data_IF_720597890972
#
_entry.id   IF_720597890972
#
_cell.length_a   1.000
_cell.length_b   1.000
_cell.length_c   1.000
_cell.angle_alpha   90.00
_cell.angle_beta   90.00
_cell.angle_gamma   90.00
#
_symmetry.space_group_name_H-M   'P 1'
#
loop_
_entity.id
_entity.type
_entity.pdbx_description
1 polymer ?
#
# COMPACT_ATOMS: atom_id res chain seq x y z
N UNK A 1 22.77 -38.31 -5.05
CA UNK A 1 21.86 -36.76 -4.80
C UNK A 1 22.88 -35.93 -5.97
N UNK A 2 22.34 -35.79 -7.01
CA UNK A 2 23.18 -34.53 -7.95
C UNK A 2 22.32 -33.32 -7.31
N UNK A 3 22.94 -32.13 -6.74
CA UNK A 3 22.85 -30.62 -6.15
C UNK A 3 22.67 -29.94 -7.29
N UNK A 4 21.57 -29.54 -7.57
CA UNK A 4 21.64 -28.48 -8.89
C UNK A 4 22.38 -27.15 -8.30
N UNK A 5 23.07 -26.81 -9.39
CA UNK A 5 24.00 -25.56 -8.92
C UNK A 5 23.54 -24.26 -10.48
N UNK A 6 23.96 -22.64 -10.04
CA UNK A 6 23.70 -22.23 -11.08
C UNK A 6 25.61 -22.07 -10.94
N UNK A 7 26.10 -21.76 -12.48
CA UNK A 7 27.43 -21.80 -13.01
C UNK A 7 27.04 -20.24 -13.94
N UNK A 8 28.41 -19.68 -14.27
CA UNK A 8 28.34 -18.47 -15.11
C UNK A 8 27.96 -18.80 -16.36
N UNK A 9 27.73 -19.77 -16.80
CA UNK A 9 27.26 -20.97 -17.97
C UNK A 9 26.06 -21.19 -17.71
N UNK A 10 24.96 -21.25 -17.15
CA UNK A 10 23.93 -21.61 -16.89
C UNK A 10 23.59 -22.85 -15.55
N UNK A 11 22.80 -23.38 -16.04
CA UNK A 11 22.41 -24.91 -14.81
C UNK A 11 22.78 -25.69 -14.98
N UNK A 12 23.72 -26.56 -13.48
CA UNK A 12 24.13 -27.46 -13.95
C UNK A 12 23.99 -28.61 -12.73
N UNK A 13 24.70 -29.73 -12.33
CA UNK A 13 24.51 -30.26 -11.38
C UNK A 13 25.96 -30.98 -10.92
N UNK A 14 25.74 -30.42 -9.44
CA UNK A 14 27.16 -30.64 -8.90
C UNK A 14 27.19 -32.58 -8.73
N UNK A 15 28.50 -33.04 -9.20
CA UNK A 15 28.94 -34.30 -8.94
C UNK A 15 29.93 -34.64 -8.03
N UNK A 16 30.55 -33.86 -8.03
CA UNK A 16 32.17 -34.46 -6.75
C UNK A 16 32.69 -33.07 -6.66
N UNK A 17 33.29 -32.76 -4.95
CA UNK A 17 34.50 -32.11 -4.63
C UNK A 17 35.41 -32.77 -4.52
N UNK A 18 36.52 -32.13 -5.05
CA UNK A 18 37.48 -32.34 -4.78
C UNK A 18 38.29 -31.79 -3.91
N UNK A 19 39.50 -32.38 -3.17
CA UNK A 19 39.96 -31.74 -1.66
C UNK A 19 40.41 -30.69 -2.71
N UNK A 20 40.96 -29.98 -3.58
CA UNK A 20 41.67 -28.73 -3.75
C UNK A 20 40.66 -27.71 -4.39
N UNK A 21 39.60 -27.94 -4.00
CA UNK A 21 38.05 -27.15 -4.07
C UNK A 21 37.98 -26.63 -5.30
N UNK A 22 37.46 -27.81 -5.99
CA UNK A 22 37.67 -27.83 -7.33
C UNK A 22 36.31 -28.55 -7.24
N UNK A 23 35.00 -27.92 -8.22
CA UNK A 23 33.98 -28.57 -8.33
C UNK A 23 33.84 -29.01 -9.42
N UNK A 24 32.97 -30.42 -9.80
CA UNK A 24 32.97 -31.29 -10.90
C UNK A 24 31.45 -31.09 -11.19
N UNK A 25 31.22 -30.12 -11.98
CA UNK A 25 29.75 -29.38 -12.29
C UNK A 25 29.40 -30.31 -13.77
N UNK A 26 28.28 -30.87 -13.70
CA UNK A 26 28.09 -31.72 -14.94
C UNK A 26 26.81 -30.72 -15.99
N UNK A 27 26.97 -29.94 -16.92
CA UNK A 27 26.18 -28.78 -17.43
C UNK A 27 25.60 -29.80 -18.88
N UNK A 28 24.28 -29.44 -19.22
CA UNK A 28 23.54 -30.01 -20.40
C UNK A 28 24.84 -30.05 -21.48
N UNK A 29 26.04 -29.95 -21.90
CA UNK A 29 26.97 -29.79 -23.01
C UNK A 29 28.08 -30.04 -22.59
N UNK A 30 28.28 -30.27 -21.48
CA UNK A 30 29.96 -30.65 -20.56
C UNK A 30 30.26 -30.99 -19.24
N UNK A 31 31.05 -31.82 -18.88
CA UNK A 31 31.34 -32.26 -17.64
C UNK A 31 32.60 -30.65 -17.46
N UNK A 32 32.30 -30.02 -16.04
CA UNK A 32 33.33 -28.76 -16.35
C UNK A 32 33.85 -29.02 -14.69
N UNK A 33 34.77 -27.95 -14.59
CA UNK A 33 36.08 -27.89 -13.80
C UNK A 33 35.69 -26.87 -12.78
N UNK A 34 35.25 -26.19 -12.23
CA UNK A 34 34.69 -25.06 -11.49
C UNK A 34 35.54 -24.94 -9.79
N UNK A 35 35.92 -23.68 -9.87
CA UNK A 35 36.03 -23.19 -8.17
C UNK A 35 34.53 -22.90 -7.72
N UNK A 36 34.84 -23.30 -5.77
CA UNK A 36 33.71 -23.06 -5.07
C UNK A 36 33.07 -21.82 -5.45
N UNK A 37 33.79 -20.89 -5.95
CA UNK A 37 32.99 -19.36 -5.76
C UNK A 37 32.29 -18.79 -6.73
N UNK A 38 32.84 -19.44 -7.81
CA UNK A 38 31.66 -19.27 -9.82
C UNK A 38 30.85 -20.16 -9.24
N UNK A 39 30.50 -21.12 -8.54
CA UNK A 39 29.20 -21.95 -8.23
C UNK A 39 28.14 -21.63 -7.16
N UNK A 40 27.31 -21.21 -7.63
CA UNK A 40 26.17 -20.77 -6.66
C UNK A 40 25.21 -21.26 -6.95
N UNK A 41 24.44 -21.64 -5.45
CA UNK A 41 23.21 -22.52 -5.62
C UNK A 41 22.28 -21.71 -6.65
N UNK A 42 21.03 -22.86 -7.40
CA UNK A 42 19.91 -22.31 -8.13
C UNK A 42 19.11 -21.30 -7.40
N UNK A 43 18.65 -19.87 -7.64
CA UNK A 43 17.86 -19.54 -6.82
C UNK A 43 16.43 -20.52 -7.65
N UNK A 44 16.00 -21.23 -6.40
CA UNK A 44 14.64 -21.43 -6.66
C UNK A 44 13.93 -20.96 -7.07
N UNK A 45 13.25 -21.20 -8.41
CA UNK A 45 12.01 -20.82 -9.43
C UNK A 45 10.78 -20.48 -7.86
N UNK A 46 9.92 -19.48 -8.34
CA UNK A 46 9.24 -18.64 -7.16
C UNK A 46 7.96 -19.73 -6.86
N UNK A 47 8.22 -21.06 -7.29
CA UNK A 47 7.19 -21.92 -7.69
C UNK A 47 7.41 -23.31 -6.61
N UNK A 48 8.41 -23.34 -6.61
CA UNK A 48 9.29 -24.46 -5.72
C UNK A 48 9.51 -24.03 -4.39
N UNK A 49 9.71 -23.13 -3.96
CA UNK A 49 9.91 -22.26 -2.47
C UNK A 49 8.98 -22.73 -1.44
N UNK A 50 9.38 -23.33 0.31
CA UNK A 50 8.67 -24.10 0.52
C UNK A 50 8.07 -22.65 1.90
N UNK A 51 7.16 -22.77 2.64
CA UNK A 51 6.23 -21.37 3.20
C UNK A 51 7.88 -20.64 4.21
N UNK A 52 8.58 -21.60 4.63
CA UNK A 52 9.89 -21.22 5.33
C UNK A 52 10.80 -20.15 4.62
N UNK A 53 11.31 -21.01 3.30
CA UNK A 53 11.96 -20.60 2.17
C UNK A 53 11.62 -19.20 1.60
N UNK A 54 10.25 -19.03 1.22
CA UNK A 54 9.20 -17.62 1.04
C UNK A 54 9.30 -16.65 2.11
N UNK A 55 9.48 -17.18 3.51
CA UNK A 55 10.03 -15.50 4.87
C UNK A 55 11.04 -15.00 4.45
N UNK A 56 12.22 -16.63 4.79
CA UNK A 56 13.72 -16.33 4.68
C UNK A 56 13.76 -15.07 3.49
N UNK A 57 13.79 -15.24 2.07
CA UNK A 57 13.54 -14.34 1.30
C UNK A 57 13.40 -13.34 1.44
N UNK A 58 12.09 -13.55 1.76
CA UNK A 58 11.53 -11.69 1.88
C UNK A 58 12.24 -11.19 3.04
N UNK A 59 12.39 -11.55 4.25
CA UNK A 59 13.04 -10.87 5.43
C UNK A 59 14.76 -10.13 4.68
N UNK A 60 15.64 -11.70 3.92
CA UNK A 60 16.52 -10.81 3.19
C UNK A 60 16.60 -9.53 2.34
N UNK A 61 15.56 -9.66 1.71
CA UNK A 61 15.38 -8.15 0.49
C UNK A 61 14.76 -7.26 1.59
N UNK A 62 14.07 -7.44 2.55
CA UNK A 62 13.53 -6.54 3.51
C UNK A 62 15.01 -5.60 4.31
N UNK A 63 15.83 -6.67 4.74
CA UNK A 63 17.15 -5.92 4.90
C UNK A 63 18.51 -5.23 4.34
N UNK A 64 17.54 -5.75 2.93
CA UNK A 64 18.68 -5.31 1.81
C UNK A 64 18.02 -4.02 1.38
N UNK A 65 16.70 -3.74 1.73
CA UNK A 65 16.45 -2.69 1.27
C UNK A 65 16.78 -1.56 2.04
N UNK A 66 16.76 -2.04 3.60
CA UNK A 66 17.12 -1.13 4.97
C UNK A 66 18.84 -0.50 4.48
N UNK A 67 20.00 -1.18 3.79
CA UNK A 67 21.36 -0.78 3.88
C UNK A 67 20.82 -0.28 2.45
N UNK A 68 20.29 -0.30 1.55
CA UNK A 68 20.46 1.01 0.27
C UNK A 68 19.43 1.88 0.36
N UNK A 69 18.28 2.14 1.72
CA UNK A 69 17.76 3.22 2.34
C UNK A 69 18.86 3.95 3.00
N UNK A 70 19.97 3.20 4.11
CA UNK A 70 20.91 3.88 4.62
C UNK A 70 21.69 4.29 3.57
N UNK A 71 22.26 4.22 2.02
CA UNK A 71 23.02 4.47 1.27
C UNK A 71 22.64 5.37 0.49
N UNK A 72 21.11 5.67 1.24
CA UNK A 72 20.09 7.17 -0.17
C UNK A 72 19.85 6.30 -1.21
N UNK A 73 19.72 5.41 -1.45
CA UNK A 73 19.68 4.86 -2.27
C UNK A 73 17.81 4.35 -2.83
N UNK A 74 17.14 5.16 -2.22
CA UNK A 74 15.44 5.62 -2.42
C UNK A 74 14.43 4.35 -3.19
N UNK A 75 14.99 4.47 -4.42
CA UNK A 75 14.25 3.88 -6.05
C UNK A 75 14.51 2.49 -4.79
N UNK A 76 15.83 2.02 -5.11
CA UNK A 76 16.50 0.32 -5.27
C UNK A 76 15.79 -0.16 -3.61
N UNK A 77 15.79 1.19 -2.94
CA UNK A 77 15.23 0.27 -1.60
C UNK A 77 13.62 0.30 -1.23
N UNK A 78 13.04 1.02 -2.22
CA UNK A 78 11.56 1.02 -2.25
C UNK A 78 11.46 -0.60 -3.26
N UNK A 79 12.23 -0.91 -4.11
CA UNK A 79 12.42 -2.28 -5.15
C UNK A 79 12.33 -3.40 -4.24
N UNK A 80 13.58 -3.25 -3.42
CA UNK A 80 13.21 -4.46 -2.57
C UNK A 80 12.62 -4.91 -1.46
N UNK A 81 11.92 -3.42 -1.00
CA UNK A 81 10.47 -3.81 0.18
C UNK A 81 9.16 -4.30 -1.05
N UNK A 82 9.21 -3.80 -1.92
CA UNK A 82 8.48 -4.25 -2.58
C UNK A 82 7.98 -5.76 -3.10
N UNK A 83 9.49 -5.84 -3.63
CA UNK A 83 9.96 -7.49 -3.82
C UNK A 83 9.88 -8.39 -2.55
N UNK A 84 10.11 -7.96 -1.50
CA UNK A 84 9.69 -8.49 -0.75
C UNK A 84 8.33 -8.92 0.09
N UNK A 85 7.38 -7.83 0.23
CA UNK A 85 6.05 -8.16 0.12
C UNK A 85 5.22 -8.82 -0.66
N UNK A 86 6.06 -9.24 -2.30
CA UNK A 86 6.23 -9.77 -3.35
C UNK A 86 5.67 -11.67 -2.64
N UNK A 87 6.74 -11.74 -2.26
CA UNK A 87 6.81 -13.18 -1.25
C UNK A 87 5.90 -13.65 -0.16
N UNK A 88 5.83 -12.56 0.88
CA UNK A 88 5.05 -12.49 1.58
C UNK A 88 3.65 -12.87 1.07
N UNK A 89 3.29 -12.23 -0.31
CA UNK A 89 1.65 -12.57 -0.63
C UNK A 89 1.41 -13.95 -0.90
N UNK A 90 2.72 -14.96 -1.46
CA UNK A 90 2.30 -16.02 -2.07
C UNK A 90 2.81 -17.20 -0.70
N UNK A 91 2.70 -16.31 0.65
CA UNK A 91 2.69 -17.83 1.43
C UNK A 91 1.14 -18.04 1.99
N UNK A 92 0.88 -19.32 1.86
CA UNK A 92 -0.45 -19.28 2.12
C UNK A 92 -0.97 -19.58 3.11
N UNK A 93 -1.05 -18.41 3.68
CA UNK A 93 -1.76 -17.96 5.37
C UNK A 93 -2.95 -19.32 5.98
N UNK A 94 -3.36 -19.93 4.89
CA UNK A 94 -4.26 -20.98 5.79
C UNK A 94 -3.78 -22.23 6.62
N UNK A 95 -1.92 -22.30 5.91
CA UNK A 95 -0.98 -23.60 6.01
C UNK A 95 0.19 -22.89 7.45
N UNK A 96 -0.11 -21.48 7.40
CA UNK A 96 1.09 -21.25 8.45
C UNK A 96 0.55 -20.87 9.93
N UNK A 97 2.04 -21.75 10.13
CA UNK A 97 1.87 -21.56 12.16
C UNK A 97 1.84 -20.10 12.70
N UNK A 98 1.26 -20.10 13.34
CA UNK A 98 1.52 -18.57 14.66
C UNK A 98 2.76 -17.80 14.74
N UNK A 99 3.77 -18.85 14.61
CA UNK A 99 4.74 -18.08 14.67
C UNK A 99 5.34 -17.34 13.31
N UNK A 100 5.45 -17.92 12.15
CA UNK A 100 5.47 -17.68 10.22
C UNK A 100 4.06 -16.56 10.56
N UNK A 101 2.71 -16.32 10.82
CA UNK A 101 2.07 -15.38 10.48
C UNK A 101 2.60 -14.22 11.37
N UNK A 102 3.29 -13.95 12.59
CA UNK A 102 3.98 -13.27 13.25
C UNK A 102 4.86 -12.65 12.38
N UNK A 103 6.08 -13.39 12.12
CA UNK A 103 7.20 -13.04 11.25
C UNK A 103 6.55 -12.42 9.92
N UNK A 104 5.63 -12.73 9.21
CA UNK A 104 5.00 -12.31 8.58
C UNK A 104 4.50 -11.08 8.25
N UNK A 105 3.70 -10.86 9.28
CA UNK A 105 2.81 -9.64 9.16
C UNK A 105 3.88 -8.90 10.11
N UNK A 106 5.24 -8.93 10.94
CA UNK A 106 6.19 -8.13 11.45
C UNK A 106 6.72 -7.33 10.04
N UNK A 107 7.03 -8.46 9.14
CA UNK A 107 8.22 -7.89 8.07
C UNK A 107 6.94 -7.50 6.90
N UNK A 108 5.88 -7.35 6.90
CA UNK A 108 4.86 -6.35 5.66
C UNK A 108 5.14 -5.00 6.81
N UNK A 109 4.48 -4.95 7.83
CA UNK A 109 4.26 -3.33 8.53
C UNK A 109 5.37 -2.63 8.49
N UNK A 110 7.16 -3.31 8.48
CA UNK A 110 8.29 -2.56 8.22
C UNK A 110 8.34 -2.08 6.98
N UNK A 111 7.85 -3.42 6.27
CA UNK A 111 8.26 -2.59 4.93
C UNK A 111 7.32 -1.80 4.29
N UNK A 112 6.05 -1.40 4.83
CA UNK A 112 5.02 -0.68 4.61
C UNK A 112 5.79 0.85 4.62
N UNK A 113 6.09 0.61 6.00
CA UNK A 113 6.42 1.69 6.72
C UNK A 113 7.64 2.39 6.30
N UNK A 114 8.76 1.57 5.76
CA UNK A 114 10.17 1.91 5.40
C UNK A 114 10.18 2.39 3.74
N UNK A 115 8.82 1.95 2.80
CA UNK A 115 8.57 2.30 1.30
C UNK A 115 7.82 4.26 1.94
N UNK A 116 7.08 3.96 3.11
CA UNK A 116 6.16 5.01 3.36
C UNK A 116 7.19 6.56 3.62
N UNK A 117 8.73 6.17 4.49
CA UNK A 117 9.65 6.96 4.19
C UNK A 117 10.81 7.62 3.42
N UNK A 118 10.42 6.35 2.40
CA UNK A 118 11.11 6.33 0.96
C UNK A 118 10.34 7.70 -0.18
N UNK A 119 9.01 6.80 -0.29
CA UNK A 119 8.23 7.73 -1.05
C UNK A 119 8.05 9.36 -0.90
N UNK A 120 7.85 9.62 0.33
CA UNK A 120 8.36 10.89 0.73
C UNK A 120 9.24 11.77 0.71
N UNK A 121 10.27 10.82 1.16
CA UNK A 121 11.92 10.93 0.58
C UNK A 121 12.00 11.46 -0.96
N UNK A 122 11.21 10.79 -1.99
CA UNK A 122 11.39 10.73 -3.12
C UNK A 122 9.90 11.99 -3.64
N UNK A 123 9.27 13.01 -2.67
CA UNK A 123 8.33 13.83 -3.08
C UNK A 123 6.91 12.85 -3.59
N UNK A 124 6.95 11.69 -3.84
CA UNK A 124 5.56 10.77 -4.09
C UNK A 124 4.35 10.64 -3.28
N UNK A 125 3.96 11.64 -2.89
CA UNK A 125 3.48 12.23 -2.04
C UNK A 125 1.91 10.94 -1.73
N UNK A 126 1.38 10.49 -3.24
CA UNK A 126 0.27 9.90 -3.20
C UNK A 126 0.52 8.32 -2.74
N UNK A 127 2.21 7.78 -3.63
CA UNK A 127 2.23 6.47 -3.00
C UNK A 127 3.08 6.35 -1.75
N UNK A 128 3.26 7.48 -1.13
CA UNK A 128 3.04 7.48 0.48
C UNK A 128 2.18 7.29 1.53
N UNK A 129 0.91 8.03 1.37
CA UNK A 129 -0.15 8.08 1.78
C UNK A 129 -0.56 6.47 1.11
N UNK A 130 -0.65 6.02 0.98
CA UNK A 130 -0.84 4.06 0.68
C UNK A 130 -0.28 3.31 1.17
N UNK A 131 0.80 3.92 1.38
CA UNK A 131 2.12 2.88 1.95
C UNK A 131 1.73 2.96 3.35
N UNK A 132 1.42 4.06 3.58
CA UNK A 132 1.33 4.10 5.41
C UNK A 132 -0.08 4.12 5.65
N UNK A 133 -1.21 4.05 4.54
CA UNK A 133 -2.75 3.07 5.53
C UNK A 133 -2.53 1.84 5.13
N UNK A 134 -1.82 1.35 4.43
CA UNK A 134 -1.53 -0.24 4.41
C UNK A 134 -0.96 -0.36 5.87
N UNK A 135 0.20 -0.12 6.26
CA UNK A 135 0.55 -0.54 7.45
C UNK A 135 -0.47 -0.05 8.34
N UNK A 136 -0.79 1.23 8.37
CA UNK A 136 -2.18 1.44 9.24
C UNK A 136 -3.13 0.19 9.73
N UNK A 137 -3.83 0.21 8.55
CA UNK A 137 -4.61 -1.50 8.26
C UNK A 137 -4.54 -2.16 9.30
N UNK A 138 -2.79 -3.22 8.81
CA UNK A 138 -2.37 -4.24 9.56
C UNK A 138 -2.59 -3.85 10.81
N UNK A 139 -1.65 -3.02 11.17
CA UNK A 139 -2.10 -2.45 12.86
C UNK A 139 -3.53 -1.97 13.53
N UNK A 140 -4.08 -1.38 12.88
CA UNK A 140 -5.18 -1.69 13.68
C UNK A 140 -6.25 -2.82 13.58
N UNK A 141 -5.72 -4.14 12.46
CA UNK A 141 -6.61 -4.94 13.05
C UNK A 141 -5.65 -6.24 14.27
N UNK A 142 -4.10 -5.55 14.20
CA UNK A 142 -2.86 -6.23 15.30
C UNK A 142 -4.26 -5.84 16.79
N UNK A 143 -4.57 -4.31 16.68
CA UNK A 143 -4.85 -3.57 17.92
C UNK A 143 -5.77 -4.25 18.45
N UNK A 144 -7.09 -4.55 17.53
CA UNK A 144 -8.42 -5.27 17.94
C UNK A 144 -8.25 -6.73 18.41
N UNK A 145 -6.96 -7.35 17.99
CA UNK A 145 -6.90 -8.51 18.44
C UNK A 145 -5.79 -8.56 19.42
N UNK A 146 -5.85 -8.01 20.53
CA UNK A 146 -4.36 -7.56 21.48
C UNK A 146 -3.98 -9.21 21.97
N UNK A 147 -4.63 -9.89 22.30
CA UNK A 147 -4.27 -11.48 23.14
C UNK A 147 -4.76 -12.21 22.01
N UNK A 148 -4.59 -12.32 20.64
CA UNK A 148 -4.41 -13.36 19.67
C UNK A 148 -2.96 -13.99 19.73
N UNK A 149 -2.82 -14.97 19.60
CA UNK A 149 -2.04 -16.09 19.47
C UNK A 149 -0.78 -15.38 18.77
N UNK A 150 -1.05 -14.91 17.47
CA UNK A 150 -0.43 -14.07 16.73
C UNK A 150 0.37 -12.92 17.37
N UNK A 151 0.07 -12.51 18.50
CA UNK A 151 0.06 -10.90 19.27
C UNK A 151 1.24 -11.62 20.25
N UNK A 152 0.81 -12.53 20.26
CA UNK A 152 2.10 -12.84 21.69
C UNK A 152 2.94 -14.17 20.76
N UNK A 153 3.16 -14.42 19.80
CA UNK A 153 4.13 -14.70 19.62
C UNK A 153 5.09 -13.42 18.93
N UNK A 154 4.20 -12.17 18.43
CA UNK A 154 4.94 -10.99 18.02
C UNK A 154 5.66 -11.08 19.48
N UNK A 155 5.18 -10.67 20.62
CA UNK A 155 6.05 -10.47 22.10
C UNK A 155 7.42 -11.09 21.85
N UNK A 156 7.12 -12.61 22.05
CA UNK A 156 8.31 -14.07 22.36
C UNK A 156 9.28 -13.77 20.96
N UNK A 157 9.16 -12.68 19.97
CA UNK A 157 10.26 -12.54 18.94
C UNK A 157 10.67 -11.07 19.31
N UNK A 158 10.70 -10.48 20.49
CA UNK A 158 11.39 -9.69 21.13
C UNK A 158 10.62 -8.41 20.80
N UNK A 159 9.61 -8.25 20.06
CA UNK A 159 8.62 -7.05 20.04
C UNK A 159 7.79 -6.29 21.15
N UNK A 160 8.03 -5.04 21.72
CA UNK A 160 7.27 -4.85 22.51
C UNK A 160 5.62 -4.51 22.44
N UNK A 161 5.34 -4.55 23.53
CA UNK A 161 3.68 -4.18 23.05
C UNK A 161 3.78 -2.54 22.44
N UNK A 162 4.49 -1.61 23.42
CA UNK A 162 4.73 0.03 22.92
C UNK A 162 5.01 0.09 21.62
N UNK A 163 5.93 -0.87 21.02
CA UNK A 163 6.23 -0.91 19.53
C UNK A 163 5.26 -1.07 19.02
N UNK A 164 4.24 -2.20 19.16
CA UNK A 164 3.43 -2.30 18.01
C UNK A 164 2.30 -1.72 18.19
N UNK A 165 1.53 -1.41 19.16
CA UNK A 165 1.01 -0.46 19.76
C UNK A 165 0.78 1.17 19.70
N UNK A 166 2.00 1.57 19.96
CA UNK A 166 2.38 2.77 20.10
C UNK A 166 3.17 3.65 19.08
N UNK A 167 4.63 2.70 18.90
CA UNK A 167 5.59 3.78 18.23
C UNK A 167 5.15 3.61 16.55
N UNK A 168 4.75 2.24 16.46
CA UNK A 168 4.71 2.00 14.70
C UNK A 168 3.45 3.03 14.51
N UNK A 169 2.20 2.66 14.66
CA UNK A 169 0.88 2.76 14.24
C UNK A 169 1.09 4.87 14.61
N UNK A 170 1.94 5.54 15.67
CA UNK A 170 2.22 6.54 15.62
C UNK A 170 2.78 7.18 14.59
N UNK A 171 4.23 6.61 14.32
CA UNK A 171 4.82 6.73 12.99
C UNK A 171 4.19 6.45 11.33
N UNK A 172 3.42 5.89 11.42
CA UNK A 172 2.64 5.57 10.34
C UNK A 172 1.91 6.55 9.76
N UNK A 173 0.91 7.12 11.44
CA UNK A 173 -0.01 8.34 11.02
C UNK A 173 1.13 9.75 11.07
N UNK A 174 2.22 10.08 11.61
CA UNK A 174 2.95 11.02 11.25
C UNK A 174 3.23 11.13 9.68
N UNK A 175 3.59 9.93 9.05
CA UNK A 175 4.23 9.73 7.47
C UNK A 175 3.11 9.80 6.81
N UNK A 176 2.08 9.74 7.01
CA UNK A 176 0.77 9.53 6.31
C UNK A 176 0.29 11.05 6.57
N UNK A 177 0.54 11.67 7.68
CA UNK A 177 0.16 13.33 8.06
C UNK A 177 0.94 14.16 6.72
N UNK A 178 1.81 14.21 6.68
CA UNK A 178 3.15 14.74 5.93
C UNK A 178 2.80 14.72 4.59
N UNK A 179 2.30 13.71 4.14
CA UNK A 179 2.13 13.48 2.73
C UNK A 179 0.60 14.24 2.24
N UNK A 180 -0.09 14.05 3.43
CA UNK A 180 -1.77 14.70 2.91
C UNK A 180 -1.10 16.11 3.51
N UNK A 181 -0.65 16.90 4.52
CA UNK A 181 0.24 18.15 3.99
C UNK A 181 0.18 18.25 2.65
N UNK A 182 1.16 18.03 2.21
CA UNK A 182 1.85 18.08 0.20
C UNK A 182 0.78 17.80 -0.59
N UNK A 183 -0.41 17.06 -0.26
CA UNK A 183 -1.42 16.74 -1.29
C UNK A 183 -2.83 18.00 -1.12
N UNK A 184 -2.50 18.76 0.17
CA UNK A 184 -3.31 19.93 0.79
C UNK A 184 -4.84 19.30 1.31
N UNK A 185 -4.74 18.09 1.65
CA UNK A 185 -5.61 17.02 2.32
C UNK A 185 -5.99 17.85 3.81
N UNK A 186 -5.55 18.38 4.13
CA UNK A 186 -5.53 18.95 5.98
C UNK A 186 -6.32 18.78 6.90
N UNK A 187 -7.58 18.58 6.29
CA UNK A 187 -8.45 17.67 7.58
C UNK A 187 -7.57 16.28 7.99
N UNK A 188 -7.72 15.41 7.20
CA UNK A 188 -6.97 14.30 7.31
C UNK A 188 -6.02 14.03 8.17
N UNK A 189 -5.44 14.90 7.65
CA UNK A 189 -3.57 15.36 8.38
C UNK A 189 -3.61 15.26 9.56
N UNK A 190 -4.78 16.70 9.60
CA UNK A 190 -5.00 16.48 11.56
C UNK A 190 -5.76 16.13 12.43
N UNK A 191 -6.33 14.99 11.40
CA UNK A 191 -7.02 13.72 12.52
C UNK A 191 -5.61 12.71 12.79
N UNK A 192 -4.59 12.38 11.74
CA UNK A 192 -3.65 11.48 11.71
C UNK A 192 -2.34 12.55 13.14
N UNK A 193 -2.48 13.40 13.26
CA UNK A 193 -2.16 14.34 13.74
C UNK A 193 -1.62 13.78 15.14
N UNK A 194 -3.44 14.22 15.50
CA UNK A 194 -4.14 14.53 16.58
C UNK A 194 -4.19 12.95 17.24
N UNK A 195 -4.28 11.58 16.85
CA UNK A 195 -3.90 10.61 17.31
C UNK A 195 -2.41 9.84 16.87
N UNK A 196 -1.35 10.35 16.28
CA UNK A 196 -0.14 10.12 16.66
C UNK A 196 0.61 10.89 18.12
N UNK A 197 0.02 12.07 18.29
CA UNK A 197 0.11 12.76 19.61
C UNK A 197 0.12 12.13 21.16
N UNK A 198 -1.56 11.64 20.66
CA UNK A 198 -2.43 10.48 21.61
C UNK A 198 -1.11 9.88 22.08
N UNK A 199 -0.97 8.91 20.75
CA UNK A 199 0.00 7.51 21.16
C UNK A 199 0.95 7.67 21.09
N UNK A 200 2.03 8.90 21.35
CA UNK A 200 3.46 9.51 21.33
C UNK A 200 3.45 11.05 21.85
N UNK A 201 2.85 11.22 23.04
CA UNK A 201 2.95 12.71 23.57
C UNK A 201 4.49 12.97 23.61
N UNK A 202 5.22 12.36 23.79
CA UNK A 202 6.67 12.84 23.50
C UNK A 202 7.33 13.30 22.05
N UNK A 203 6.24 12.95 21.52
CA UNK A 203 6.97 13.29 19.84
C UNK A 203 7.34 15.28 19.62
N UNK A 204 7.70 16.03 19.62
CA UNK A 204 7.91 17.12 19.18
C UNK A 204 7.60 17.22 18.13
N UNK A 205 7.74 16.46 16.98
CA UNK A 205 7.78 16.63 15.35
C UNK A 205 6.43 16.76 14.84
N UNK A 206 5.76 15.80 15.81
CA UNK A 206 3.99 15.85 15.67
C UNK A 206 3.33 17.09 16.29
N UNK A 207 3.64 17.28 17.17
CA UNK A 207 3.29 18.42 17.82
C UNK A 207 3.44 19.85 17.54
N UNK A 208 4.70 20.21 16.98
CA UNK A 208 4.95 20.79 15.57
C UNK A 208 4.36 20.88 14.43
N UNK A 209 4.10 19.53 14.09
CA UNK A 209 3.65 19.29 12.27
C UNK A 209 1.79 20.18 12.85
N UNK A 210 0.89 19.34 14.05
CA UNK A 210 0.03 19.39 14.26
C UNK A 210 -0.16 20.88 14.35
N UNK A 211 0.43 21.84 14.93
CA UNK A 211 0.46 23.31 15.11
C UNK A 211 0.46 23.73 13.69
N UNK A 212 1.06 23.30 13.06
CA UNK A 212 0.83 23.99 11.23
C UNK A 212 -0.16 24.00 10.40
N UNK A 213 -0.76 22.81 10.83
CA UNK A 213 -1.49 22.02 10.62
C UNK A 213 -2.74 22.86 10.67
N UNK A 214 -3.00 22.99 12.07
CA UNK A 214 -4.38 23.27 12.82
C UNK A 214 -5.02 24.48 11.68
N UNK A 215 -3.17 25.59 12.11
CA UNK A 215 -3.61 27.22 11.27
C UNK A 215 -4.00 27.06 9.66
N UNK A 216 -3.36 26.12 9.11
CA UNK A 216 -3.55 25.52 7.57
C UNK A 216 -5.01 25.07 7.45
N UNK A 217 -5.48 24.41 8.20
CA UNK A 217 -7.11 24.01 8.51
C UNK A 217 -7.71 25.03 8.84
N UNK A 218 -7.43 26.31 9.47
CA UNK A 218 -8.13 27.62 9.88
C UNK A 218 -8.05 28.51 9.14
N UNK A 219 -7.24 28.67 8.11
CA UNK A 219 -6.75 29.29 6.99
C UNK A 219 -7.57 28.71 5.29
N UNK A 220 -8.18 27.82 5.13
CA UNK A 220 -8.69 26.89 4.67
C UNK A 220 -10.42 27.39 4.85
N UNK A 221 -10.50 27.10 6.13
CA UNK A 221 -11.70 27.56 6.20
C UNK A 221 -12.16 28.50 6.06
N UNK A 222 -11.63 29.96 6.44
CA UNK A 222 -11.50 31.17 6.75
C UNK A 222 -11.83 31.85 5.20
N UNK A 223 -10.66 31.06 4.24
CA UNK A 223 -10.76 31.50 2.88
C UNK A 223 -12.15 30.98 1.86
N UNK A 224 -12.48 29.91 2.48
CA UNK A 224 -13.91 28.94 2.01
C UNK A 224 -14.99 29.66 2.25
N UNK A 225 -15.56 30.52 3.60
CA UNK A 225 -16.03 31.51 4.53
C UNK A 225 -16.33 32.58 3.65
N UNK A 226 -15.09 33.05 3.19
CA UNK A 226 -15.21 34.43 2.33
C UNK A 226 -15.42 34.44 0.76
N UNK A 227 -15.69 33.05 -0.03
CA UNK A 227 -15.53 32.60 -0.82
C UNK A 227 -17.06 32.60 -1.06
N UNK A 228 -17.72 32.06 -0.31
CA UNK A 228 -18.97 31.58 -0.02
C UNK A 228 -19.43 32.90 0.12
N UNK A 229 -19.29 33.49 1.20
CA UNK A 229 -19.63 35.14 1.83
C UNK A 229 -20.00 35.91 0.27
N UNK A 230 -19.09 35.88 -0.40
CA UNK A 230 -19.28 37.29 -1.31
C UNK A 230 -20.07 36.22 -2.72
N UNK A 231 -20.48 35.48 -2.76
CA UNK A 231 -21.46 34.96 -3.62
C UNK A 231 -22.45 35.30 -3.60
N UNK A 232 -22.84 35.04 -1.87
CA UNK A 232 -24.18 35.65 -1.89
C UNK A 232 -25.03 36.84 -1.86
N UNK A 233 -23.70 37.90 -1.56
CA UNK A 233 -23.84 38.83 -2.21
C UNK A 233 -24.25 39.57 -3.80
N UNK A 234 -23.66 39.16 -4.35
CA UNK A 234 -24.13 38.67 -5.75
C UNK A 234 -25.31 38.16 -6.49
N UNK A 235 -25.80 37.13 -5.39
CA UNK A 235 -27.07 37.05 -5.75
C UNK A 235 -28.79 37.62 -5.39
N UNK A 236 -28.26 38.61 -4.55
CA UNK A 236 -29.01 40.04 -3.62
C UNK A 236 -28.80 41.15 -5.05
N UNK A 237 -28.44 41.07 -5.80
CA UNK A 237 -28.05 42.06 -6.62
C UNK A 237 -29.12 42.24 -7.75
N UNK A 238 -30.02 43.21 -7.59
CA UNK A 238 -30.73 43.30 -8.95
C UNK A 238 -30.88 43.11 -10.01
N UNK A 239 -31.72 42.12 -10.92
CA UNK A 239 -31.29 42.08 -12.37
C UNK A 239 -31.11 43.52 -13.48
N UNK A 240 -30.40 44.40 -12.89
CA UNK A 240 -30.22 45.54 -13.77
C UNK A 240 -29.11 45.86 -13.59
N UNK A 241 -28.31 44.81 -14.63
CA UNK A 241 -27.16 45.95 -15.51
C UNK A 241 -26.10 44.62 -15.78
N UNK A 242 -26.45 43.93 -16.66
CA UNK A 242 -25.64 42.89 -17.75
C UNK A 242 -25.13 44.08 -18.58
N UNK A 243 -23.86 44.94 -18.35
CA UNK A 243 -23.37 45.91 -18.89
C UNK A 243 -21.76 44.67 -19.60
N UNK A 244 -22.30 44.52 -21.14
CA UNK A 244 -21.18 44.19 -22.15
C UNK A 244 -19.42 44.80 -21.76
N UNK A 245 -18.81 44.14 -20.87
CA UNK A 245 -17.18 44.03 -21.28
C UNK A 245 -16.63 43.47 -22.00
N UNK A 246 -16.56 44.02 -23.44
CA UNK A 246 -15.99 43.35 -24.18
C UNK A 246 -14.50 43.22 -23.97
N UNK A 247 -13.44 41.86 -23.91
CA UNK A 247 -12.16 42.26 -24.50
C UNK A 247 -12.02 41.09 -24.55
N UNK A 248 -11.64 40.92 -26.44
CA UNK A 248 -11.11 39.95 -26.69
C UNK A 248 -10.71 38.28 -26.70
N UNK A 249 -11.44 37.83 -27.24
CA UNK A 249 -11.00 36.27 -27.89
C UNK A 249 -10.37 35.83 -29.12
N UNK A 250 -9.80 35.78 -29.57
CA UNK A 250 -9.11 35.35 -30.87
C UNK A 250 -9.88 34.28 -31.05
N UNK A 251 -10.79 34.02 -32.49
CA UNK A 251 -11.33 33.03 -33.25
C UNK A 251 -10.68 31.49 -33.14
N UNK A 252 -11.00 30.84 -32.43
CA UNK A 252 -11.43 28.82 -33.27
C UNK A 252 -12.67 28.57 -32.32
N UNK A 253 -13.32 28.68 -33.74
CA UNK A 253 -14.71 27.59 -33.77
C UNK A 253 -14.99 26.08 -33.44
N UNK A 254 -16.21 26.05 -32.24
CA UNK A 254 -16.60 24.88 -32.46
C UNK A 254 -18.08 25.05 -32.31
N UNK A 255 -18.96 24.58 -32.47
CA UNK A 255 -20.77 25.03 -32.15
C UNK A 255 -21.16 24.15 -30.95
N UNK A 256 -21.59 25.08 -29.96
CA UNK A 256 -23.12 25.42 -29.99
C UNK A 256 -23.79 24.18 -29.24
N UNK A 257 -24.45 23.30 -28.48
CA UNK A 257 -25.79 23.59 -27.92
C UNK A 257 -26.10 23.33 -26.88
N UNK A 258 -26.83 23.71 -26.12
CA UNK A 258 -27.36 23.39 -24.56
C UNK A 258 -28.59 22.95 -24.76
N UNK A 259 -28.46 21.94 -23.28
CA UNK A 259 -29.45 21.25 -23.17
C UNK A 259 -29.32 21.04 -21.43
N UNK A 260 -30.54 22.16 -21.20
CA UNK A 260 -30.50 22.16 -19.36
C UNK A 260 -30.98 20.32 -18.78
N UNK A 261 -30.26 20.00 -18.29
CA UNK A 261 -30.60 18.49 -17.32
C UNK A 261 -31.73 18.72 -15.94
N UNK A 262 -33.56 19.19 -16.22
CA UNK A 262 -34.04 18.60 -15.61
C UNK A 262 -33.95 17.87 -14.41
N UNK A 263 -33.52 17.70 -13.27
CA UNK A 263 -33.28 16.72 -12.02
C UNK A 263 -34.91 15.41 -12.36
N UNK A 264 -35.52 15.72 -12.84
CA UNK A 264 -36.78 14.80 -12.35
C UNK A 264 -37.39 14.47 -14.35
N UNK A 265 -36.49 13.53 -14.60
CA UNK A 265 -36.89 12.40 -15.60
C UNK A 265 -36.97 11.11 -15.73
N UNK A 266 -38.29 10.27 -15.53
CA UNK A 266 -39.02 9.14 -15.76
C UNK A 266 -38.22 8.16 -16.73
N UNK A 267 -36.94 7.23 -16.54
CA UNK A 267 -36.20 6.73 -17.82
C UNK A 267 -37.38 5.84 -18.58
N UNK A 268 -36.98 5.49 -19.91
CA UNK A 268 -37.53 4.89 -21.14
C UNK A 268 -37.14 3.43 -21.07
N UNK A 269 -38.28 2.73 -21.63
CA UNK A 269 -38.31 0.85 -21.73
C UNK A 269 -36.99 0.95 -22.28
N UNK A 270 -36.16 1.38 -23.17
CA UNK A 270 -35.09 1.12 -23.86
C UNK A 270 -33.79 1.62 -22.89
N UNK A 271 -34.02 2.52 -22.32
CA UNK A 271 -32.83 2.83 -21.51
C UNK A 271 -32.37 1.37 -19.74
N UNK A 272 -33.91 0.78 -19.64
CA UNK A 272 -33.93 -0.15 -18.70
C UNK A 272 -33.43 -1.13 -18.97
N UNK A 273 -33.75 -1.70 -20.71
CA UNK A 273 -33.66 -2.55 -20.85
C UNK A 273 -31.51 -2.76 -21.24
N UNK A 274 -31.32 -1.29 -21.17
CA UNK A 274 -29.58 -1.46 -21.79
C UNK A 274 -28.80 -1.25 -19.91
N UNK A 275 -29.53 -0.63 -19.45
CA UNK A 275 -29.16 -0.77 -18.03
C UNK A 275 -29.36 -2.33 -17.13
N UNK A 276 -30.12 -3.00 -17.59
CA UNK A 276 -30.51 -4.36 -17.81
C UNK A 276 -29.56 -5.33 -18.24
N UNK A 277 -29.07 -4.99 -19.54
CA UNK A 277 -28.29 -5.98 -19.91
C UNK A 277 -26.80 -5.66 -19.17
N UNK A 278 -26.56 -3.90 -19.08
CA UNK A 278 -25.29 -3.71 -18.58
C UNK A 278 -24.77 -4.44 -16.95
N UNK A 279 -26.18 -4.90 -16.51
CA UNK A 279 -26.06 -5.40 -15.01
C UNK A 279 -26.32 -6.80 -15.05
N UNK A 280 -26.83 -7.11 -16.19
CA UNK A 280 -26.84 -8.71 -16.73
C UNK A 280 -25.12 -8.90 -16.95
N UNK A 281 -24.59 -8.14 -17.88
CA UNK A 281 -22.97 -8.26 -18.43
C UNK A 281 -21.74 -8.41 -16.58
N UNK A 282 -22.41 -7.75 -15.96
CA UNK A 282 -21.65 -7.04 -14.91
C UNK A 282 -21.39 -8.28 -13.56
N UNK A 283 -22.74 -9.35 -13.98
CA UNK A 283 -23.20 -10.53 -13.27
C UNK A 283 -22.63 -11.78 -13.82
N UNK A 284 -21.97 -11.55 -15.36
CA UNK A 284 -21.19 -12.69 -15.75
C UNK A 284 -19.47 -11.98 -16.23
N UNK A 285 -19.10 -11.34 -15.33
CA UNK A 285 -17.57 -11.24 -15.11
C UNK A 285 -17.28 -11.45 -13.97
N UNK A 286 -17.08 -13.38 -13.78
CA UNK A 286 -16.32 -13.97 -12.79
C UNK A 286 -15.20 -13.90 -13.67
N UNK A 287 -14.05 -14.01 -12.67
CA UNK A 287 -12.81 -13.93 -13.29
C UNK A 287 -11.88 -12.64 -13.87
N UNK A 288 -12.20 -11.55 -13.20
CA UNK A 288 -10.97 -10.81 -12.95
C UNK A 288 -10.36 -10.35 -11.86
N UNK A 289 -9.18 -10.14 -11.87
CA UNK A 289 -9.03 -9.21 -10.38
C UNK A 289 -9.21 -8.08 -10.24
N UNK A 290 -9.71 -7.37 -9.36
CA UNK A 290 -10.10 -6.10 -8.43
C UNK A 290 -9.40 -5.40 -9.00
N UNK A 291 -7.87 -5.31 -8.88
CA UNK A 291 -7.49 -4.37 -9.19
C UNK A 291 -6.55 -3.89 -10.41
N UNK A 292 -7.21 -4.41 -11.35
CA UNK A 292 -7.48 -3.87 -12.79
C UNK A 292 -8.72 -2.84 -13.62
N UNK A 293 -9.17 -2.58 -12.71
CA UNK A 293 -10.25 -1.29 -12.54
C UNK A 293 -10.67 -0.37 -12.09
N UNK A 294 -9.92 0.30 -12.74
CA UNK A 294 -9.24 2.00 -12.07
C UNK A 294 -11.07 2.46 -11.77
N UNK A 295 -11.90 2.26 -11.86
CA UNK A 295 -13.32 2.65 -11.58
C UNK A 295 -13.85 1.92 -9.63
N UNK A 296 -13.17 0.93 -9.46
CA UNK A 296 -13.61 -0.22 -8.74
C UNK A 296 -12.77 0.38 -7.23
N UNK A 297 -11.87 1.02 -7.24
CA UNK A 297 -10.74 1.37 -6.11
C UNK A 297 -11.55 2.61 -5.11
N UNK A 298 -12.17 3.15 -5.27
CA UNK A 298 -13.02 4.19 -4.91
C UNK A 298 -13.78 3.84 -3.91
N UNK A 299 -14.71 2.75 -4.37
CA UNK A 299 -16.22 2.10 -3.91
C UNK A 299 -15.81 0.79 -3.02
N UNK A 300 -14.67 0.18 -3.21
CA UNK A 300 -14.38 -0.84 -2.88
C UNK A 300 -13.49 -1.02 -1.46
N UNK A 301 -12.86 -0.05 -1.05
CA UNK A 301 -12.16 0.67 -0.16
C UNK A 301 -12.31 0.77 1.56
N UNK A 302 -13.99 1.03 1.49
CA UNK A 302 -14.71 0.96 2.57
C UNK A 302 -15.71 -0.71 2.69
N UNK A 303 -15.22 -1.64 1.77
CA UNK A 303 -16.26 -2.78 1.97
C UNK A 303 -15.32 -3.67 2.44
N UNK A 304 -14.25 -3.53 1.35
CA UNK A 304 -13.56 -5.06 1.87
C UNK A 304 -12.73 -5.05 2.28
N UNK A 305 -12.12 -3.99 3.23
CA UNK A 305 -11.45 -4.26 4.56
C UNK A 305 -12.01 -4.60 5.61
N UNK A 306 -13.60 -4.53 5.68
CA UNK A 306 -14.50 -4.76 6.73
C UNK A 306 -14.64 -6.21 6.29
N UNK A 307 -14.66 -6.56 5.47
CA UNK A 307 -15.42 -8.15 5.41
C UNK A 307 -14.71 -9.16 5.13
N UNK A 308 -13.27 -8.95 4.87
CA UNK A 308 -12.10 -9.75 4.98
C UNK A 308 -11.38 -10.15 6.38
N UNK A 309 -11.75 -8.75 7.25
CA UNK A 309 -11.27 -8.73 8.77
C UNK A 309 -12.07 -9.73 9.54
N UNK A 310 -14.17 -9.23 8.89
CA UNK A 310 -14.74 -10.37 9.46
C UNK A 310 -14.99 -11.75 9.39
N UNK A 311 -14.65 -12.27 7.97
CA UNK A 311 -14.56 -13.55 7.89
C UNK A 311 -13.47 -14.02 8.60
N UNK A 312 -12.49 -13.71 8.73
CA UNK A 312 -11.16 -14.35 9.06
C UNK A 312 -11.08 -14.65 11.15
N UNK A 313 -12.33 -13.97 11.54
CA UNK A 313 -12.63 -13.52 13.12
C UNK A 313 -13.81 -14.73 13.52
N UNK A 314 -14.84 -15.07 12.01
CA UNK A 314 -16.22 -15.44 12.43
C UNK A 314 -15.82 -16.87 12.78
N UNK A 315 -14.93 -17.75 12.67
CA UNK A 315 -14.74 -19.23 12.38
C UNK A 315 -14.38 -19.65 14.12
N UNK A 316 -15.76 -19.54 14.87
CA UNK A 316 -15.54 -20.37 16.24
C UNK A 316 -16.13 -21.75 15.90
N UNK A 317 -15.11 -22.50 16.81
CA UNK A 317 -15.22 -24.36 17.27
C UNK A 317 -16.28 -24.87 17.07
N UNK A 318 -16.80 -25.71 16.38
CA UNK A 318 -18.00 -26.62 16.83
C UNK A 318 -17.79 -27.58 18.06
N UNK A 319 -18.60 -27.21 19.33
CA UNK A 319 -18.84 -27.94 20.40
C UNK A 319 -19.31 -29.26 19.76
N UNK A 320 -19.04 -30.48 19.85
CA UNK A 320 -19.71 -31.36 20.53
C UNK A 320 -20.41 -31.28 21.66
#
# INVERSE_FOLDING_TARGET
>A
MHMKVTTPYGLGELEEIRHDDVLIVKTNYARMFMQRKDVKLPTKDISEMSTKDLIGEAIKLADTGNEEFREGKLQDAVYSYLRSLGFLQRVGQDNATHKEKATIIQTMIRCHLNIGACKLKLNAHTDAEIACTNALSILTVLAENREGNVVTWMGRLGMSEQLMFEDWPSKARFRRAQACVKLEKYADAKQDLLLAVELNPRDKSCRTLLDKVSKLVDKQKRDEMKAWGGIFDNIDAPASTIKTATTKTTTTKSQCATSEKSIFTRKTKVQRQQQAAAAAAAAKAEVEPWYLTTRALATASVVTAGVAAVALLAMKPKSS
#
